data_IF_771222160960
#
_entry.id   IF_771222160960
#
_cell.length_a   1.000
_cell.length_b   1.000
_cell.length_c   1.000
_cell.angle_alpha   90.00
_cell.angle_beta   90.00
_cell.angle_gamma   90.00
#
_symmetry.space_group_name_H-M   'P 1'
#
loop_
_entity.id
_entity.type
_entity.pdbx_description
1 polymer ?
#
# COMPACT_ATOMS: atom_id res chain seq x y z
N UNK A 1 16.30 6.76 -25.89
CA UNK A 1 16.30 5.66 -24.79
C UNK A 1 15.16 5.45 -23.95
N UNK A 2 14.36 4.34 -24.56
CA UNK A 2 13.01 3.63 -23.83
C UNK A 2 12.81 3.65 -22.42
N UNK A 3 12.31 4.57 -21.64
CA UNK A 3 11.44 4.53 -20.54
C UNK A 3 10.49 3.79 -20.56
N UNK A 4 10.96 2.24 -20.63
CA UNK A 4 9.32 1.47 -21.03
C UNK A 4 8.55 1.67 -19.52
N UNK A 5 7.53 2.98 -19.51
CA UNK A 5 6.71 3.76 -18.83
C UNK A 5 5.29 2.64 -18.86
N UNK A 6 5.33 1.45 -18.48
CA UNK A 6 4.12 0.32 -18.13
C UNK A 6 3.37 1.03 -17.47
N UNK A 7 2.99 2.59 -16.93
CA UNK A 7 1.95 3.35 -16.63
C UNK A 7 0.77 3.51 -17.51
N UNK A 8 0.07 2.63 -17.20
CA UNK A 8 -1.21 3.00 -18.16
C UNK A 8 -2.03 4.58 -17.56
N UNK A 9 -1.65 5.55 -18.25
CA UNK A 9 -1.94 6.90 -17.38
C UNK A 9 -3.13 7.42 -17.70
N UNK A 10 -4.39 6.56 -17.61
CA UNK A 10 -5.42 6.67 -18.24
C UNK A 10 -6.34 6.77 -16.98
N UNK A 11 -6.13 5.95 -15.95
CA UNK A 11 -6.35 5.74 -14.34
C UNK A 11 -5.84 6.58 -13.68
N UNK A 12 -5.10 7.57 -14.15
CA UNK A 12 -4.33 8.59 -12.95
C UNK A 12 -5.69 9.91 -12.57
N UNK A 13 -7.15 9.46 -12.81
CA UNK A 13 -8.00 10.96 -12.80
C UNK A 13 -7.80 11.27 -11.44
N UNK A 14 -7.76 11.12 -10.44
CA UNK A 14 -8.21 11.29 -9.13
C UNK A 14 -6.83 10.63 -8.15
N UNK A 15 -5.43 10.82 -8.57
CA UNK A 15 -4.01 10.16 -7.70
C UNK A 15 -3.59 11.31 -7.55
N UNK A 16 -3.22 11.34 -5.69
CA UNK A 16 -2.29 12.17 -5.75
C UNK A 16 -0.59 11.17 -4.53
N UNK A 17 0.79 11.77 -4.98
CA UNK A 17 1.10 11.09 -4.20
C UNK A 17 2.69 11.05 -5.30
N UNK A 18 3.57 10.07 -4.94
CA UNK A 18 5.18 10.52 -4.80
C UNK A 18 5.38 8.77 -5.63
N UNK A 19 6.26 8.39 -6.51
CA UNK A 19 6.27 7.31 -7.01
C UNK A 19 7.94 7.70 -6.84
N UNK A 20 8.82 6.90 -6.37
CA UNK A 20 10.10 6.21 -6.44
C UNK A 20 10.62 5.30 -7.81
N UNK A 21 11.59 5.68 -9.09
CA UNK A 21 11.90 4.99 -9.54
C UNK A 21 13.05 4.50 -9.48
N UNK A 22 13.25 3.49 -9.90
CA UNK A 22 12.52 2.75 -10.75
C UNK A 22 10.95 1.59 -10.28
N UNK A 23 10.16 1.60 -10.60
CA UNK A 23 9.10 1.09 -10.46
C UNK A 23 7.67 0.27 -11.06
N UNK A 24 7.13 -0.58 -11.23
CA UNK A 24 6.71 -1.08 -12.54
C UNK A 24 4.91 -1.32 -11.68
N UNK A 25 3.97 -0.62 -12.36
CA UNK A 25 2.72 -0.57 -12.21
C UNK A 25 1.67 -0.99 -13.09
N UNK A 26 0.91 -2.18 -13.12
CA UNK A 26 -0.15 -2.56 -14.07
C UNK A 26 -1.27 -2.66 -13.41
N UNK A 27 -2.49 -2.51 -14.41
CA UNK A 27 -4.17 -2.71 -13.57
C UNK A 27 -4.25 -2.40 -12.51
N UNK A 28 -3.90 -0.80 -11.92
CA UNK A 28 -4.11 -0.81 -10.71
C UNK A 28 -4.88 0.65 -10.85
N UNK A 29 -5.76 0.98 -9.92
CA UNK A 29 -6.74 2.07 -9.49
C UNK A 29 -6.38 2.86 -8.23
N UNK A 30 -5.30 3.05 -8.06
CA UNK A 30 -5.19 4.90 -7.27
C UNK A 30 -6.71 5.33 -6.85
N UNK A 31 -6.47 5.56 -5.47
CA UNK A 31 -7.50 6.59 -4.84
C UNK A 31 -7.05 7.71 -3.69
N UNK A 32 -7.13 8.59 -4.30
CA UNK A 32 -6.41 9.59 -2.82
C UNK A 32 -5.15 9.68 -2.90
N UNK A 33 -4.37 9.55 -1.94
CA UNK A 33 -2.80 9.62 -1.42
C UNK A 33 -2.34 8.29 -1.93
N UNK A 34 -1.37 7.82 -2.57
CA UNK A 34 -0.51 6.83 -2.36
C UNK A 34 0.87 7.31 -2.85
N UNK A 35 1.76 7.00 -2.10
CA UNK A 35 2.87 6.96 -2.39
C UNK A 35 3.56 5.04 -2.55
N UNK A 36 4.74 5.16 -3.83
CA UNK A 36 4.64 3.79 -3.94
C UNK A 36 6.70 3.95 -4.40
N UNK A 37 7.32 3.05 -3.33
CA UNK A 37 8.96 2.89 -3.37
C UNK A 37 9.62 2.70 -4.54
N UNK A 38 10.53 2.96 -4.55
CA UNK A 38 11.30 2.22 -5.52
C UNK A 38 11.73 0.54 -5.62
N UNK A 39 11.62 0.30 -6.65
CA UNK A 39 11.92 -1.58 -6.86
C UNK A 39 10.91 -2.61 -6.68
N UNK A 40 9.66 -2.03 -6.01
CA UNK A 40 8.33 -2.40 -5.99
C UNK A 40 7.81 -2.47 -7.36
N UNK A 41 7.05 -3.06 -7.40
CA UNK A 41 5.64 -3.74 -8.58
C UNK A 41 4.13 -4.21 -8.13
N UNK A 42 3.18 -3.98 -8.74
CA UNK A 42 1.95 -4.13 -8.33
C UNK A 42 1.53 -4.64 -9.88
N UNK A 43 0.73 -5.67 -10.08
CA UNK A 43 0.24 -6.23 -10.85
C UNK A 43 -1.20 -6.27 -11.13
N UNK A 44 -1.97 -5.26 -10.30
CA UNK A 44 -2.82 -5.44 -10.73
C UNK A 44 -4.41 -4.84 -8.91
N UNK A 45 -5.03 -3.97 -9.14
CA UNK A 45 -5.86 -4.48 -7.88
C UNK A 45 -6.40 -2.61 -7.43
N UNK A 46 -6.78 -2.13 -6.48
CA UNK A 46 -7.14 -1.04 -6.07
C UNK A 46 -6.47 -0.69 -4.64
N UNK A 47 -5.81 0.35 -4.89
CA UNK A 47 -4.96 0.96 -3.29
C UNK A 47 -5.92 2.10 -3.09
N UNK A 48 -6.08 2.53 -2.20
CA UNK A 48 -6.44 3.62 -1.25
C UNK A 48 -5.38 3.97 -0.49
N UNK A 49 -5.20 5.13 -0.27
CA UNK A 49 -4.56 6.29 0.86
C UNK A 49 -3.45 5.08 1.61
N UNK A 50 -2.13 5.18 0.78
CA UNK A 50 -1.61 3.86 1.22
C UNK A 50 0.11 4.14 1.31
N UNK A 51 0.94 3.79 2.06
CA UNK A 51 2.52 4.09 1.68
C UNK A 51 3.21 2.88 1.37
N UNK A 52 3.33 2.65 0.17
CA UNK A 52 3.78 0.85 -0.07
C UNK A 52 5.52 1.53 -0.10
N UNK A 53 6.31 0.89 0.62
CA UNK A 53 7.46 1.01 0.65
C UNK A 53 8.12 0.29 -0.26
N UNK A 54 9.76 -0.03 -0.27
CA UNK A 54 10.50 -0.35 -1.44
C UNK A 54 9.87 -2.02 -1.76
N UNK A 55 11.09 -2.21 -2.40
CA UNK A 55 11.09 -3.98 -2.82
C UNK A 55 10.08 -4.79 -2.39
N UNK A 56 8.57 -4.29 -2.75
CA UNK A 56 7.80 -4.78 -2.79
C UNK A 56 7.13 -5.52 -3.58
N UNK A 57 6.66 -6.46 -3.65
CA UNK A 57 6.13 -7.50 -4.64
C UNK A 57 4.39 -8.02 -4.22
N UNK A 58 4.13 -7.27 -5.18
CA UNK A 58 2.47 -7.05 -5.06
C UNK A 58 1.99 -7.53 -6.38
N UNK A 59 0.95 -8.73 -6.09
CA UNK A 59 0.63 -9.30 -6.61
C UNK A 59 -1.08 -8.78 -7.39
N UNK A 60 -1.82 -9.35 -8.48
CA UNK A 60 -2.97 -8.76 -8.75
C UNK A 60 -4.13 -9.25 -8.05
N UNK A 61 -5.27 -8.25 -8.06
CA UNK A 61 -6.91 -8.80 -7.62
C UNK A 61 -6.78 -8.03 -5.55
N UNK A 62 -5.49 -7.34 -5.75
CA UNK A 62 -5.53 -6.59 -4.68
C UNK A 62 -6.26 -5.58 -3.66
N UNK A 63 -7.03 -5.72 -2.91
CA UNK A 63 -7.66 -4.19 -2.19
C UNK A 63 -6.74 -3.62 -0.94
N UNK A 64 -6.17 -2.40 -0.98
CA UNK A 64 -5.28 -2.36 -0.56
C UNK A 64 -5.77 -0.90 0.72
N UNK A 65 -6.00 -0.76 1.84
CA UNK A 65 -6.40 0.40 2.33
C UNK A 65 -8.17 0.94 2.26
N UNK A 66 -9.11 0.09 1.50
CA UNK A 66 -10.34 0.19 1.38
C UNK A 66 -11.31 0.42 2.91
N UNK A 67 -11.58 1.73 2.72
CA UNK A 67 -12.28 1.99 4.02
C UNK A 67 -13.86 1.60 4.03
N UNK A 68 -13.80 1.28 5.31
CA UNK A 68 -15.72 0.52 5.57
C UNK A 68 -16.83 1.63 5.49
N UNK A 69 -17.60 1.55 6.11
CA UNK A 69 -19.15 2.61 6.50
C UNK A 69 -18.94 2.56 7.72
N UNK A 70 -20.17 3.25 8.22
CA UNK A 70 -20.26 3.80 10.14
C UNK A 70 -21.48 2.57 10.16
N UNK A 71 -21.40 2.08 10.99
CA UNK A 71 -21.85 0.35 11.34
C UNK A 71 -22.69 0.79 13.07
N UNK A 72 -22.45 1.89 13.18
CA UNK A 72 -23.21 2.39 14.63
C UNK A 72 -24.42 3.62 14.42
N UNK A 73 -24.71 3.75 13.04
CA UNK A 73 -25.63 4.73 12.39
C UNK A 73 -26.64 3.75 11.90
N UNK A 74 -27.66 4.46 12.05
CA UNK A 74 -29.30 3.59 11.41
C UNK A 74 -29.01 3.38 9.94
N UNK A 75 -28.66 3.88 9.23
CA UNK A 75 -27.79 3.43 8.02
C UNK A 75 -26.39 3.53 7.79
N UNK A 76 -25.96 2.61 7.27
CA UNK A 76 -24.41 2.42 6.38
C UNK A 76 -24.08 3.30 5.55
N UNK A 77 -25.55 3.22 4.71
CA UNK A 77 -25.23 3.99 3.52
C UNK A 77 -25.01 5.69 3.45
N UNK A 78 -24.00 5.87 2.26
CA UNK A 78 -23.42 7.14 2.17
C UNK A 78 -24.22 8.30 2.18
N UNK A 79 -25.12 8.39 1.28
CA UNK A 79 -25.98 9.65 1.28
C UNK A 79 -26.22 10.51 2.56
N UNK A 80 -25.94 9.98 4.10
CA UNK A 80 -25.72 10.32 5.40
C UNK A 80 -23.98 11.75 5.22
N UNK A 81 -23.44 10.92 4.52
CA UNK A 81 -21.97 11.20 4.99
C UNK A 81 -20.98 11.83 3.39
N UNK A 82 -21.57 11.42 2.31
CA UNK A 82 -21.08 12.11 1.87
C UNK A 82 -22.29 11.68 0.17
N UNK A 83 -21.43 12.64 -0.90
CA UNK A 83 -22.33 12.52 -2.35
C UNK A 83 -22.48 11.50 -2.98
N UNK A 84 -23.73 10.89 -2.94
CA UNK A 84 -23.70 9.36 -3.84
C UNK A 84 -23.26 9.30 -5.01
N UNK A 85 -22.52 7.78 -5.80
CA UNK A 85 -22.48 7.54 -6.99
C UNK A 85 -22.87 8.02 -8.08
N UNK A 86 -24.75 7.79 -7.51
CA UNK A 86 -25.85 7.96 -8.32
C UNK A 86 -26.07 9.01 -8.74
N UNK A 87 -25.66 9.95 -7.99
CA UNK A 87 -25.80 11.49 -8.39
C UNK A 87 -25.26 11.69 -9.90
N UNK A 88 -23.99 11.14 -10.05
CA UNK A 88 -23.55 11.11 -11.34
C UNK A 88 -24.17 10.71 -12.64
N UNK A 89 -25.13 9.89 -12.66
CA UNK A 89 -26.18 9.16 -13.33
C UNK A 89 -26.76 10.06 -14.13
N UNK A 90 -27.87 9.16 -14.96
CA UNK A 90 -29.14 9.92 -15.58
C UNK A 90 -30.27 11.05 -14.47
N UNK A 91 -30.77 11.63 -14.69
CA UNK A 91 -31.91 12.27 -14.11
C UNK A 91 -32.31 10.95 -13.93
N UNK A 92 -33.48 11.69 -12.34
CA UNK A 92 -34.42 10.45 -11.69
C UNK A 92 -35.56 11.62 -11.00
N UNK A 93 -36.64 11.10 -11.01
CA UNK A 93 -37.85 11.96 -10.70
C UNK A 93 -37.47 12.93 -9.55
N UNK A 94 -37.23 12.52 -8.72
CA UNK A 94 -37.02 13.46 -7.26
C UNK A 94 -36.03 13.78 -6.97
N UNK A 95 -34.88 13.80 -8.34
CA UNK A 95 -33.43 14.21 -8.12
C UNK A 95 -33.81 15.75 -7.76
N UNK A 96 -34.06 16.78 -7.64
CA UNK A 96 -34.13 18.18 -7.02
C UNK A 96 -34.03 17.92 -5.53
N UNK A 97 -35.19 17.09 -5.27
CA UNK A 97 -35.55 17.38 -3.62
C UNK A 97 -34.58 16.65 -2.98
N UNK A 98 -33.69 15.57 -4.06
CA UNK A 98 -32.63 14.70 -3.40
C UNK A 98 -31.05 15.83 -3.08
N UNK A 99 -31.09 16.61 -4.21
CA UNK A 99 -29.90 17.82 -4.31
C UNK A 99 -30.14 18.68 -3.02
N UNK A 100 -31.29 19.18 -2.59
CA UNK A 100 -31.57 20.06 -1.39
C UNK A 100 -31.37 19.19 -0.21
N UNK A 101 -32.01 17.96 0.19
CA UNK A 101 -31.41 17.20 0.93
C UNK A 101 -30.16 17.22 1.41
N UNK A 102 -29.06 17.00 0.14
CA UNK A 102 -28.14 16.69 -0.08
C UNK A 102 -26.83 17.95 0.24
N UNK A 103 -27.54 19.33 0.22
CA UNK A 103 -27.03 20.82 0.81
C UNK A 103 -26.69 20.50 2.49
N UNK A 104 -27.84 19.89 3.29
CA UNK A 104 -27.71 19.70 4.73
C UNK A 104 -26.69 18.97 5.14
N UNK A 105 -25.67 18.21 4.38
CA UNK A 105 -24.68 17.30 4.75
C UNK A 105 -23.88 17.94 5.12
N UNK A 106 -23.11 17.92 6.35
CA UNK A 106 -22.21 18.49 6.79
C UNK A 106 -20.50 17.98 6.39
N UNK A 107 -19.69 19.09 6.01
CA UNK A 107 -18.43 18.64 5.23
C UNK A 107 -17.95 17.97 6.46
N UNK A 108 -17.67 18.59 7.75
CA UNK A 108 -17.14 18.52 8.50
C UNK A 108 -17.20 16.64 9.10
N UNK A 109 -18.40 16.01 9.27
CA UNK A 109 -18.92 14.61 9.55
C UNK A 109 -18.08 13.72 8.29
N UNK A 110 -18.27 13.58 7.16
CA UNK A 110 -17.41 13.54 5.84
C UNK A 110 -15.82 13.65 6.02
N UNK A 111 -15.39 14.29 6.85
CA UNK A 111 -14.09 14.52 6.94
C UNK A 111 -13.58 13.55 8.06
N UNK A 112 -14.34 13.80 8.91
CA UNK A 112 -13.93 13.40 10.42
C UNK A 112 -13.96 11.31 10.34
N UNK A 113 -15.02 11.12 9.35
CA UNK A 113 -14.84 9.40 8.97
C UNK A 113 -13.75 8.86 8.09
N UNK A 114 -13.53 10.09 7.42
CA UNK A 114 -12.59 9.49 6.60
C UNK A 114 -10.94 9.74 7.39
N UNK A 115 -10.87 10.94 8.01
CA UNK A 115 -9.77 11.05 8.41
C UNK A 115 -9.32 10.68 10.19
N UNK A 116 -10.22 9.68 10.20
CA UNK A 116 -10.09 8.95 11.90
C UNK A 116 -9.68 7.75 11.00
N UNK A 117 -9.31 6.70 10.19
CA UNK A 117 -8.75 5.91 9.65
C UNK A 117 -7.06 6.36 9.25
N UNK A 118 -6.25 6.16 10.19
CA UNK A 118 -4.73 6.42 9.80
C UNK A 118 -4.41 5.64 8.62
N UNK A 119 -3.31 6.06 8.18
CA UNK A 119 -2.87 5.80 6.43
C UNK A 119 -2.65 4.53 6.67
N UNK A 120 -2.63 3.99 5.56
CA UNK A 120 -2.28 2.26 5.30
C UNK A 120 -0.68 2.34 5.02
N UNK A 121 0.15 1.04 5.60
CA UNK A 121 1.26 0.75 5.26
C UNK A 121 1.73 -0.28 5.11
N UNK A 122 2.46 -0.36 4.06
CA UNK A 122 2.96 -1.33 3.54
C UNK A 122 4.77 -1.31 3.64
N UNK A 123 5.08 -1.80 4.71
CA UNK A 123 6.48 -2.11 4.58
C UNK A 123 7.37 -1.96 3.35
N UNK A 124 8.83 -1.90 3.32
CA UNK A 124 9.44 -2.45 3.14
C UNK A 124 9.51 -4.38 2.22
N UNK A 125 9.97 -4.56 1.50
CA UNK A 125 10.41 -6.07 1.27
C UNK A 125 9.14 -6.84 1.42
N UNK A 126 8.07 -6.25 1.13
CA UNK A 126 6.24 -7.16 1.39
C UNK A 126 6.12 -8.28 0.55
N UNK A 127 5.52 -9.22 0.37
CA UNK A 127 4.88 -9.86 -0.50
C UNK A 127 3.24 -9.76 -0.04
N UNK A 128 2.59 -9.56 -0.85
CA UNK A 128 1.09 -9.19 -0.82
C UNK A 128 0.87 -10.76 -2.32
N UNK A 129 0.62 -11.53 -1.92
CA UNK A 129 -0.11 -12.80 -2.65
C UNK A 129 -1.28 -12.31 -3.59
N UNK A 130 -2.08 -13.01 -4.08
CA UNK A 130 -3.23 -12.59 -5.13
C UNK A 130 -4.57 -12.63 -4.54
N UNK A 131 -5.34 -11.08 -4.56
CA UNK A 131 -6.34 -11.53 -3.70
C UNK A 131 -6.24 -10.72 -2.61
N UNK A 132 -5.13 -10.58 -1.81
CA UNK A 132 -5.31 -9.95 -0.66
C UNK A 132 -5.86 -8.73 -0.38
N UNK A 133 -6.71 -8.63 1.06
CA UNK A 133 -7.60 -7.29 0.94
C UNK A 133 -6.94 -7.07 2.76
N UNK A 134 -6.37 -5.85 2.42
CA UNK A 134 -6.01 -5.03 3.87
C UNK A 134 -6.66 -4.10 4.15
N UNK A 135 -7.39 -4.19 5.28
CA UNK A 135 -8.40 -2.81 5.71
C UNK A 135 -7.73 -1.36 5.72
N UNK A 136 -8.25 -0.44 5.80
CA UNK A 136 -7.79 0.51 6.06
C UNK A 136 -7.55 0.78 7.28
N UNK A 137 -5.73 1.52 7.56
CA UNK A 137 -5.04 1.97 8.81
C UNK A 137 -4.47 0.73 9.21
N UNK A 138 -4.03 -0.62 8.33
CA UNK A 138 -3.60 -1.12 9.20
C UNK A 138 -1.60 -1.10 8.39
N UNK A 139 -1.05 -1.75 8.93
CA UNK A 139 0.70 -1.64 9.28
C UNK A 139 1.05 -2.73 8.69
N UNK A 140 1.74 -2.99 7.47
CA UNK A 140 2.35 -4.64 7.31
C UNK A 140 3.45 -4.11 7.16
N UNK A 141 4.36 -5.00 8.55
CA UNK A 141 5.71 -4.27 8.72
C UNK A 141 6.96 -5.24 7.53
N UNK A 142 8.13 -4.54 7.63
CA UNK A 142 8.78 -4.98 6.55
C UNK A 142 9.26 -6.13 6.43
N UNK A 143 9.30 -6.78 5.77
CA UNK A 143 9.86 -8.26 5.61
C UNK A 143 8.75 -9.29 5.46
N UNK A 144 7.34 -9.20 5.49
CA UNK A 144 6.45 -9.80 5.85
C UNK A 144 5.90 -10.16 4.38
N UNK A 145 5.08 -11.42 4.54
CA UNK A 145 4.64 -12.05 3.84
C UNK A 145 3.17 -12.30 4.33
N UNK A 146 1.95 -12.26 3.19
CA UNK A 146 0.53 -12.37 3.29
C UNK A 146 0.10 -13.26 2.31
N UNK A 147 -0.09 -14.78 2.41
CA UNK A 147 -0.83 -15.62 1.53
C UNK A 147 -2.11 -15.00 1.07
N UNK A 148 -2.39 -15.91 -0.33
CA UNK A 148 -3.34 -15.57 -1.74
C UNK A 148 -4.74 -15.02 -0.57
N UNK A 149 -5.55 -14.40 -1.06
CA UNK A 149 -6.95 -14.34 -0.82
C UNK A 149 -6.79 -14.12 1.10
N UNK A 150 -6.19 -13.57 1.23
CA UNK A 150 -5.95 -13.34 3.17
C UNK A 150 -6.94 -11.79 3.20
N UNK A 151 -7.56 -11.45 4.27
CA UNK A 151 -8.40 -10.75 4.55
C UNK A 151 -7.46 -10.21 5.86
N UNK A 152 -6.91 -8.90 5.82
CA UNK A 152 -6.05 -8.43 6.79
C UNK A 152 -6.81 -7.35 7.72
N UNK A 153 -7.00 -7.69 8.69
CA UNK A 153 -7.63 -6.31 9.23
C UNK A 153 -7.05 -5.93 10.93
N UNK A 154 -5.84 -6.49 11.10
CA UNK A 154 -4.88 -6.04 12.25
C UNK A 154 -3.60 -5.90 11.70
N UNK A 155 -2.74 -5.20 12.16
CA UNK A 155 -0.89 -5.21 12.15
C UNK A 155 -0.98 -6.66 11.65
N UNK A 156 0.19 -6.66 10.86
CA UNK A 156 1.26 -8.05 10.37
C UNK A 156 2.47 -7.17 10.83
N UNK A 157 3.43 -8.02 11.71
CA UNK A 157 4.35 -7.68 12.38
C UNK A 157 5.85 -8.23 11.60
N UNK A 158 6.87 -7.27 11.34
CA UNK A 158 8.07 -7.62 10.18
C UNK A 158 8.35 -9.28 10.09
N UNK A 159 8.78 -9.64 8.82
CA UNK A 159 8.75 -10.61 8.46
C UNK A 159 7.99 -11.66 9.25
N UNK A 160 7.13 -11.65 9.09
CA UNK A 160 5.87 -12.61 9.70
C UNK A 160 5.50 -13.00 8.49
N UNK A 161 4.77 -13.90 8.62
CA UNK A 161 3.96 -14.94 7.51
C UNK A 161 2.79 -15.20 7.64
N UNK A 162 1.55 -14.18 7.10
CA UNK A 162 0.29 -14.60 7.81
C UNK A 162 -0.66 -14.94 6.84
N UNK A 163 -1.79 -15.45 6.98
CA UNK A 163 -2.95 -15.74 5.85
C UNK A 163 -3.83 -16.39 6.34
N UNK A 164 -5.19 -16.24 5.82
CA UNK A 164 -6.87 -16.51 6.54
C UNK A 164 -7.00 -15.59 6.38
N UNK A 165 -8.75 -15.67 6.79
CA UNK A 165 -9.62 -14.91 6.95
C UNK A 165 -10.73 -14.67 8.15
N UNK A 166 -10.10 -14.20 8.73
CA UNK A 166 -9.16 -12.84 9.07
C UNK A 166 -8.01 -13.35 8.79
N UNK A 167 -6.84 -12.90 8.34
CA UNK A 167 -5.31 -13.43 8.19
C UNK A 167 -4.55 -13.63 9.91
N UNK A 168 -4.41 -14.71 10.12
CA UNK A 168 -3.50 -14.92 11.36
C UNK A 168 -1.77 -15.21 11.11
N UNK A 169 -1.23 -14.76 11.97
CA UNK A 169 0.33 -14.92 11.57
C UNK A 169 0.37 -16.61 12.07
N UNK A 170 1.33 -17.01 11.09
CA UNK A 170 1.29 -18.65 10.95
C UNK A 170 2.85 -19.03 11.61
N UNK A 171 4.09 -17.94 10.99
CA UNK A 171 5.25 -18.06 11.39
C UNK A 171 5.50 -17.06 11.56
N UNK A 172 6.87 -16.58 11.60
CA UNK A 172 8.17 -15.72 11.48
C UNK A 172 8.82 -15.97 10.24
N UNK A 173 9.60 -15.82 8.95
CA UNK A 173 10.87 -15.89 8.03
C UNK A 173 11.94 -16.55 8.79
N UNK A 174 12.34 -15.97 9.84
CA UNK A 174 13.77 -15.95 10.68
C UNK A 174 13.58 -15.97 12.15
N UNK A 175 14.38 -15.96 12.67
CA UNK A 175 14.97 -16.54 13.85
C UNK A 175 14.85 -14.57 14.47
N UNK A 176 14.34 -14.30 15.64
CA UNK A 176 13.84 -12.78 16.31
C UNK A 176 15.63 -11.81 15.76
N UNK A 177 16.51 -12.60 16.30
CA UNK A 177 17.89 -12.09 16.10
C UNK A 177 18.06 -11.65 14.87
N UNK A 178 18.32 -12.12 13.87
CA UNK A 178 18.07 -11.90 12.81
C UNK A 178 16.89 -10.90 11.99
N UNK A 179 15.63 -11.21 12.62
CA UNK A 179 14.89 -10.09 12.14
C UNK A 179 15.40 -8.32 12.60
N UNK A 180 15.90 -8.77 14.11
CA UNK A 180 16.30 -7.43 14.47
C UNK A 180 17.69 -6.76 13.39
N UNK A 181 18.51 -7.94 12.93
CA UNK A 181 19.64 -7.20 12.41
C UNK A 181 19.14 -6.67 11.07
N UNK A 182 18.09 -7.14 10.03
CA UNK A 182 17.88 -6.73 8.77
C UNK A 182 17.24 -5.28 8.91
N UNK A 183 16.69 -5.13 10.44
CA UNK A 183 15.68 -4.11 10.72
C UNK A 183 16.29 -3.14 10.94
N UNK A 184 17.76 -3.14 11.44
CA UNK A 184 18.86 -2.61 11.36
C UNK A 184 20.27 -2.11 10.45
N UNK A 185 20.09 -3.20 9.64
CA UNK A 185 20.82 -2.95 8.35
C UNK A 185 20.26 -2.34 7.59
N UNK A 186 18.76 -2.45 6.95
CA UNK A 186 17.82 -1.45 6.32
C UNK A 186 18.32 -1.63 4.62
N UNK A 187 18.99 -3.52 4.36
CA UNK A 187 19.51 -3.54 2.93
C UNK A 187 18.21 -2.68 2.11
N UNK A 188 17.02 -2.66 1.91
CA UNK A 188 16.40 -1.80 1.28
C UNK A 188 16.71 -0.04 0.90
N UNK A 189 17.72 0.19 1.93
CA UNK A 189 18.16 1.19 1.40
C UNK A 189 19.38 1.02 0.31
N UNK A 190 20.11 0.44 -0.13
CA UNK A 190 20.42 -0.13 -1.23
C UNK A 190 19.98 -0.31 -2.51
N UNK A 191 20.52 0.25 -3.71
CA UNK A 191 19.78 -0.48 -4.91
C UNK A 191 20.38 -1.85 -5.33
N UNK A 192 19.17 -2.49 -6.51
CA UNK A 192 20.16 -4.02 -7.15
C UNK A 192 21.07 -4.13 -7.46
N UNK A 193 22.23 -2.96 -8.14
CA UNK A 193 23.80 -3.21 -8.16
C UNK A 193 24.61 -2.82 -6.93
N UNK A 194 23.71 -1.95 -6.09
CA UNK A 194 25.17 -1.88 -5.02
C UNK A 194 25.05 -3.37 -4.17
N UNK A 195 24.11 -4.05 -4.29
CA UNK A 195 23.74 -5.27 -3.58
C UNK A 195 24.44 -6.62 -4.48
N UNK A 196 24.68 -6.15 -5.55
CA UNK A 196 25.12 -7.30 -6.70
C UNK A 196 25.64 -8.42 -6.13
N UNK A 197 26.57 -8.14 -5.15
CA UNK A 197 27.97 -9.06 -4.03
C UNK A 197 27.19 -9.86 -2.86
N UNK A 198 25.94 -9.55 -2.59
CA UNK A 198 25.13 -9.90 -1.77
C UNK A 198 24.69 -11.12 -1.61
N UNK A 199 24.85 -12.43 -1.37
CA UNK A 199 24.52 -13.91 -1.28
C UNK A 199 22.84 -14.04 -0.63
N UNK A 200 21.39 -13.31 -1.31
CA UNK A 200 20.60 -13.57 -0.64
C UNK A 200 19.85 -14.69 -0.41
N UNK A 201 20.09 -15.48 -0.81
CA UNK A 201 19.78 -17.40 -0.53
C UNK A 201 20.40 -17.88 0.97
N UNK A 202 21.48 -17.35 1.24
CA UNK A 202 22.03 -17.62 2.51
C UNK A 202 21.73 -15.80 3.70
N UNK A 203 21.03 -15.90 4.43
CA UNK A 203 20.33 -14.57 5.11
C UNK A 203 21.99 -14.30 6.16
N UNK A 204 22.43 -15.45 6.71
CA UNK A 204 23.61 -15.48 7.26
C UNK A 204 24.84 -14.82 6.81
N UNK A 205 25.04 -15.37 5.35
CA UNK A 205 25.95 -14.04 4.65
C UNK A 205 25.55 -12.85 4.21
N UNK A 206 24.59 -12.70 3.84
CA UNK A 206 23.76 -11.57 3.63
C UNK A 206 24.22 -10.70 4.54
N UNK A 207 23.80 -10.71 5.63
CA UNK A 207 23.75 -10.05 6.70
C UNK A 207 25.44 -9.33 7.00
N UNK A 208 26.36 -10.24 7.02
CA UNK A 208 27.56 -9.97 6.98
C UNK A 208 28.27 -8.77 5.99
N UNK A 209 27.47 -9.17 4.84
CA UNK A 209 27.62 -8.67 3.60
C UNK A 209 27.24 -7.18 3.52
N UNK A 210 25.87 -6.72 4.14
CA UNK A 210 25.42 -6.20 4.04
C UNK A 210 26.27 -5.18 5.19
N UNK A 211 25.76 -5.95 6.38
CA UNK A 211 26.82 -4.71 7.18
C UNK A 211 28.52 -4.06 6.80
N UNK A 212 29.08 -4.79 6.12
CA UNK A 212 30.41 -4.31 5.62
C UNK A 212 30.03 -3.17 4.21
N UNK A 213 28.75 -3.46 3.73
CA UNK A 213 28.52 -2.09 2.95
C UNK A 213 28.47 -0.67 3.48
N UNK A 214 27.56 -1.09 4.91
CA UNK A 214 27.57 0.03 5.74
C UNK A 214 28.62 0.44 6.38
N UNK A 215 29.85 -0.61 7.03
CA UNK A 215 30.81 -0.53 7.80
C UNK A 215 32.00 0.61 6.65
N UNK A 216 31.47 0.40 5.59
CA UNK A 216 32.14 1.04 3.84
C UNK A 216 31.92 2.29 4.19
N UNK A 217 30.78 2.79 4.44
CA UNK A 217 30.27 4.17 4.12
C UNK A 217 29.37 3.77 2.83
N UNK A 218 29.18 3.04 2.30
CA UNK A 218 28.30 2.59 1.17
C UNK A 218 27.20 4.17 1.02
N UNK A 219 27.21 4.89 -0.01
CA UNK A 219 26.34 5.60 -0.19
C UNK A 219 24.84 5.07 -0.38
N UNK A 220 23.66 5.42 0.99
CA UNK A 220 22.09 4.77 0.17
C UNK A 220 21.48 5.61 -1.16
N UNK A 221 20.67 4.52 -1.23
CA UNK A 221 20.16 4.67 -2.86
C UNK A 221 19.58 6.04 -2.47
N UNK A 222 19.15 7.21 -3.52
CA UNK A 222 18.44 8.47 -3.52
C UNK A 222 17.69 8.27 -4.64
N UNK A 223 16.69 7.32 -4.64
CA UNK A 223 15.80 7.35 -5.59
C UNK A 223 15.09 8.32 -6.55
N UNK A 224 14.86 8.50 -8.05
CA UNK A 224 14.01 9.79 -8.47
C UNK A 224 12.74 9.76 -8.19
N UNK A 225 12.04 10.92 -7.49
CA UNK A 225 11.18 11.02 -7.17
C UNK A 225 9.97 11.90 -8.28
N UNK A 226 8.73 10.56 -8.55
CA UNK A 226 8.05 11.66 -9.75
C UNK A 226 6.78 11.89 -8.46
N UNK A 227 6.68 13.34 -8.27
CA UNK A 227 5.20 14.03 -7.89
C UNK A 227 3.93 13.77 -8.79
N UNK A 228 2.96 12.91 -8.33
CA UNK A 228 1.54 12.87 -9.26
C UNK A 228 0.75 13.58 -8.65
N UNK A 229 0.36 14.87 -9.29
CA UNK A 229 -0.98 15.70 -8.84
C UNK A 229 -1.18 16.17 -9.93
N UNK A 230 -3.02 15.27 -9.74
CA UNK A 230 -4.06 15.78 -10.96
C UNK A 230 -5.04 15.71 -10.22
#
# INVERSE_FOLDING_TARGET
MGINHGLCLNDFKKFHGTLETPTQIADTKFRHQVNFGAFSYITGGFVFDTDIKRYCSLSNGLHIGQQGHPLEWLSSHPFQYQRPPFLSGPSFLDRELFEEDQKRLNPVFSRSLVSQTSRTVVGNDVWLAHGVYVKAGVVIGDGAVVGARSVVTKDIPPYAVAYGSPAKIARFRFSEQVIADLLDLRWWDYAPWQLRHVQFDDVQQALVQIKALRDRKEPEYVPQALLVVK
#
